data_IF_498088149811
#
_entry.id   IF_498088149811
#
_cell.length_a   1.000
_cell.length_b   1.000
_cell.length_c   1.000
_cell.angle_alpha   90.00
_cell.angle_beta   90.00
_cell.angle_gamma   90.00
#
_symmetry.space_group_name_H-M   'P 1'
#
loop_
_entity.id
_entity.type
_entity.pdbx_description
1 polymer ?
#
# COMPACT_ATOMS: atom_id res chain seq x y z
N UNK A 1 -12.00 29.34 -11.34
CA UNK A 1 -11.29 28.70 -11.91
C UNK A 1 -10.81 28.30 -11.21
N UNK A 2 -10.62 26.16 -11.26
CA UNK A 2 -10.08 25.85 -9.93
C UNK A 2 -8.61 25.70 -9.90
N UNK A 3 -8.45 26.23 -8.33
CA UNK A 3 -7.76 26.00 -7.90
C UNK A 3 -6.89 24.42 -7.89
N UNK A 4 -5.37 25.06 -8.83
CA UNK A 4 -4.71 23.33 -8.68
C UNK A 4 -4.14 22.48 -7.59
N UNK A 5 -4.11 23.25 -6.68
CA UNK A 5 -3.94 23.13 -5.36
C UNK A 5 -4.56 22.16 -4.76
N UNK A 6 -5.89 22.42 -5.05
CA UNK A 6 -7.03 22.13 -4.38
C UNK A 6 -7.50 20.76 -5.23
N UNK A 7 -7.13 20.74 -6.57
CA UNK A 7 -6.92 19.44 -7.41
C UNK A 7 -6.05 18.30 -6.60
N UNK A 8 -4.83 19.03 -6.73
CA UNK A 8 -3.62 18.08 -5.55
C UNK A 8 -4.23 17.85 -4.65
N UNK A 9 -4.61 18.39 -3.67
CA UNK A 9 -5.05 17.53 -2.42
C UNK A 9 -6.06 16.80 -2.67
N UNK A 10 -7.31 16.64 -3.53
CA UNK A 10 -7.99 15.95 -3.77
C UNK A 10 -7.86 14.61 -4.44
N UNK A 11 -6.58 14.71 -4.82
CA UNK A 11 -6.02 13.78 -5.42
C UNK A 11 -5.22 12.93 -4.14
N UNK A 12 -4.48 14.07 -3.50
CA UNK A 12 -4.17 12.97 -2.64
C UNK A 12 -4.84 12.43 -1.44
N UNK A 13 -5.90 13.18 -0.98
CA UNK A 13 -6.83 12.05 -0.20
C UNK A 13 -7.77 11.46 -0.55
N UNK A 14 -7.47 11.33 -1.78
CA UNK A 14 -8.54 10.20 -2.20
C UNK A 14 -7.43 9.02 -2.49
N UNK A 15 -6.15 9.08 -2.40
CA UNK A 15 -5.01 8.30 -2.16
C UNK A 15 -4.98 7.31 -0.96
N UNK A 16 -5.13 8.05 -0.09
CA UNK A 16 -5.26 7.86 0.84
C UNK A 16 -6.53 6.98 1.33
N UNK A 17 -7.69 7.36 0.62
CA UNK A 17 -9.21 6.53 0.91
C UNK A 17 -8.59 5.39 0.43
N UNK A 18 -8.22 5.32 -0.55
CA UNK A 18 -7.81 3.62 -1.15
C UNK A 18 -7.01 3.09 -0.28
N UNK A 19 -6.12 3.33 0.14
CA UNK A 19 -5.12 3.01 1.33
C UNK A 19 -5.82 2.81 2.63
N UNK A 20 -6.87 3.14 3.05
CA UNK A 20 -7.52 2.84 4.25
C UNK A 20 -8.31 2.11 3.86
N UNK A 21 -9.28 2.13 2.98
CA UNK A 21 -10.23 0.96 2.47
C UNK A 21 -10.17 -0.06 2.03
N UNK A 22 -8.65 -0.20 1.41
CA UNK A 22 -7.97 -1.59 1.31
C UNK A 22 -7.45 -1.86 2.55
N UNK A 23 -6.62 -1.68 3.67
CA UNK A 23 -6.03 -1.96 4.70
C UNK A 23 -7.51 -2.82 5.34
N UNK A 24 -8.32 -1.67 5.25
CA UNK A 24 -9.97 -2.11 6.22
C UNK A 24 -10.51 -3.78 5.94
N UNK A 25 -10.64 -3.70 4.46
CA UNK A 25 -10.74 -4.86 3.40
C UNK A 25 -10.07 -6.06 3.88
N UNK A 26 -8.93 -6.38 3.95
CA UNK A 26 -7.82 -7.15 4.13
C UNK A 26 -8.13 -7.57 5.75
N UNK A 27 -8.36 -6.86 6.27
CA UNK A 27 -8.85 -6.85 8.26
C UNK A 27 -10.05 -8.05 7.99
N UNK A 28 -11.28 -7.10 6.99
CA UNK A 28 -12.05 -8.42 7.19
C UNK A 28 -11.76 -9.17 6.40
N UNK A 29 -11.49 -9.41 5.50
CA UNK A 29 -11.14 -10.55 4.36
C UNK A 29 -10.43 -11.66 5.54
N UNK A 30 -9.38 -11.20 6.55
CA UNK A 30 -8.64 -12.01 7.42
C UNK A 30 -10.06 -12.66 8.02
N UNK A 31 -10.22 -11.88 8.90
CA UNK A 31 -11.51 -11.97 10.04
C UNK A 31 -12.28 -13.09 9.23
N UNK A 32 -13.23 -13.01 7.97
CA UNK A 32 -13.98 -13.75 7.35
C UNK A 32 -13.39 -15.40 7.05
N UNK A 33 -12.09 -15.38 6.87
CA UNK A 33 -11.18 -16.58 6.41
C UNK A 33 -11.22 -16.98 8.28
N UNK A 34 -10.53 -16.65 9.15
CA UNK A 34 -10.67 -17.06 10.91
C UNK A 34 -11.63 -17.87 10.90
N UNK A 35 -12.75 -17.06 10.89
CA UNK A 35 -13.87 -17.28 11.41
C UNK A 35 -14.75 -18.62 10.63
N UNK A 36 -14.71 -18.64 9.18
CA UNK A 36 -14.46 -19.82 8.45
C UNK A 36 -14.24 -21.17 8.59
N UNK A 37 -12.87 -21.00 8.93
CA UNK A 37 -11.89 -21.79 9.51
C UNK A 37 -12.33 -22.47 11.23
N UNK A 38 -12.66 -21.40 12.12
CA UNK A 38 -13.10 -21.82 13.00
C UNK A 38 -14.46 -23.18 12.38
N UNK A 39 -15.41 -22.65 12.31
CA UNK A 39 -16.69 -23.77 11.80
C UNK A 39 -16.04 -25.04 11.25
N UNK A 40 -15.34 -24.89 10.30
CA UNK A 40 -15.06 -25.80 9.32
C UNK A 40 -13.94 -26.90 10.56
N UNK A 41 -13.32 -26.58 11.55
CA UNK A 41 -12.74 -27.10 12.48
C UNK A 41 -14.12 -28.11 12.90
N UNK A 42 -14.77 -27.42 13.63
CA UNK A 42 -16.11 -27.84 14.31
C UNK A 42 -16.72 -29.49 13.84
N UNK A 43 -17.18 -29.05 12.26
CA UNK A 43 -17.34 -30.16 11.26
C UNK A 43 -16.48 -31.23 10.99
N UNK A 44 -15.11 -30.59 10.96
CA UNK A 44 -13.94 -31.63 10.58
C UNK A 44 -14.11 -32.85 11.93
N UNK A 45 -13.92 -31.92 13.27
CA UNK A 45 -13.94 -32.76 14.05
C UNK A 45 -14.99 -34.19 14.30
N UNK A 46 -15.80 -34.07 13.88
CA UNK A 46 -17.05 -35.05 13.91
C UNK A 46 -16.57 -35.93 12.99
N UNK A 47 -16.69 -35.78 11.74
CA UNK A 47 -16.53 -36.12 10.37
C UNK A 47 -15.51 -36.74 9.75
N UNK A 48 -14.10 -36.33 9.90
CA UNK A 48 -12.97 -36.49 9.95
C UNK A 48 -11.40 -36.02 10.48
N UNK A 49 -11.50 -36.52 11.76
CA UNK A 49 -10.71 -35.91 13.09
C UNK A 49 -9.31 -35.62 12.60
N UNK A 50 -8.93 -36.84 10.94
CA UNK A 50 -7.47 -36.25 10.87
C UNK A 50 -7.13 -35.21 10.61
N UNK A 51 -8.19 -34.42 9.56
CA UNK A 51 -7.80 -33.16 8.90
C UNK A 51 -8.41 -31.85 10.16
N UNK A 52 -8.98 -31.99 11.21
CA UNK A 52 -9.49 -31.29 11.90
C UNK A 52 -8.33 -30.59 12.72
N UNK A 53 -7.18 -29.63 12.05
CA UNK A 53 -6.51 -28.95 12.60
C UNK A 53 -6.28 -27.80 11.68
N UNK A 54 -5.80 -26.80 12.57
CA UNK A 54 -5.14 -25.49 11.59
C UNK A 54 -4.47 -25.57 10.76
N UNK A 55 -3.43 -26.38 11.36
CA UNK A 55 -2.04 -26.44 10.14
C UNK A 55 -2.63 -27.32 9.01
N UNK A 56 -3.68 -28.40 9.55
CA UNK A 56 -4.34 -28.86 7.90
C UNK A 56 -5.09 -27.72 6.96
N UNK A 57 -5.93 -27.13 7.33
CA UNK A 57 -6.92 -26.00 6.42
C UNK A 57 -5.70 -24.84 6.26
N UNK A 58 -4.85 -24.70 6.78
CA UNK A 58 -3.71 -23.75 6.49
C UNK A 58 -3.50 -24.12 5.44
N UNK A 59 -2.71 -25.48 4.91
CA UNK A 59 -2.47 -26.09 3.93
C UNK A 59 -3.07 -26.40 2.68
N UNK A 60 -4.10 -25.78 3.01
CA UNK A 60 -5.22 -25.95 2.24
C UNK A 60 -4.96 -25.51 0.66
N UNK A 61 -5.33 -25.53 -0.50
CA UNK A 61 -5.00 -24.45 -1.70
C UNK A 61 -5.86 -23.84 -1.93
N UNK A 62 -6.16 -22.70 -2.19
CA UNK A 62 -7.44 -21.52 -2.77
C UNK A 62 -6.21 -21.52 -4.27
N UNK A 63 -7.06 -20.93 -5.27
CA UNK A 63 -7.23 -20.99 -6.49
C UNK A 63 -8.06 -20.10 -7.17
N UNK A 64 -7.84 -18.65 -7.80
CA UNK A 64 -8.23 -18.04 -8.54
C UNK A 64 -7.96 -18.63 -9.85
N UNK A 65 -9.24 -18.85 -10.55
CA UNK A 65 -9.52 -19.77 -11.91
C UNK A 65 -9.91 -18.84 -12.86
N UNK A 66 -9.99 -19.17 -14.45
CA UNK A 66 -10.83 -18.31 -15.16
C UNK A 66 -11.81 -19.47 -15.82
N UNK A 67 -12.70 -19.34 -15.52
CA UNK A 67 -13.95 -20.54 -15.63
C UNK A 67 -14.44 -21.42 -14.19
N UNK A 68 -14.94 -22.32 -14.68
CA UNK A 68 -15.54 -23.05 -13.25
C UNK A 68 -14.23 -23.71 -12.95
N UNK A 69 -14.17 -23.82 -11.57
CA UNK A 69 -12.78 -24.44 -11.08
C UNK A 69 -12.72 -26.49 -10.75
N UNK A 70 -14.12 -26.46 -10.97
CA UNK A 70 -14.73 -27.71 -10.78
C UNK A 70 -14.52 -28.95 -12.42
N UNK A 71 -14.16 -28.10 -13.54
CA UNK A 71 -14.58 -28.42 -14.84
C UNK A 71 -12.85 -28.21 -15.16
N UNK A 72 -12.70 -29.68 -16.05
CA UNK A 72 -11.38 -30.03 -16.69
C UNK A 72 -11.23 -28.64 -17.98
N UNK A 73 -10.30 -27.76 -17.90
CA UNK A 73 -10.05 -27.05 -18.93
C UNK A 73 -10.09 -25.07 -18.02
N UNK A 74 -10.29 -25.33 -17.11
CA UNK A 74 -10.41 -24.45 -16.31
C UNK A 74 -8.52 -23.50 -15.95
N UNK A 75 -8.36 -22.30 -15.86
CA UNK A 75 -6.93 -21.75 -16.17
C UNK A 75 -6.90 -21.15 -14.84
N UNK A 76 -5.92 -22.04 -14.15
CA UNK A 76 -5.23 -20.84 -12.87
C UNK A 76 -4.88 -20.06 -13.24
N UNK A 77 -4.90 -19.05 -12.81
CA UNK A 77 -4.67 -17.17 -12.66
C UNK A 77 -3.59 -17.20 -11.80
N UNK A 78 -4.20 -17.67 -9.80
CA UNK A 78 -3.02 -17.34 -8.75
C UNK A 78 -3.58 -18.50 -8.00
N UNK A 79 -2.44 -19.00 -7.44
CA UNK A 79 -2.72 -20.29 -6.37
C UNK A 79 -2.66 -19.69 -4.88
N UNK A 80 -2.93 -19.68 -3.63
CA UNK A 80 -1.96 -19.88 -2.45
C UNK A 80 -2.77 -20.91 -1.67
N UNK A 81 -2.41 -21.01 -0.77
CA UNK A 81 -3.13 -21.84 0.55
C UNK A 81 -3.92 -20.62 1.67
N UNK A 82 -4.49 -21.58 2.43
CA UNK A 82 -4.98 -20.35 3.32
C UNK A 82 -4.51 -19.94 4.08
N UNK A 83 -3.30 -20.49 5.25
CA UNK A 83 -2.41 -20.17 5.60
C UNK A 83 -1.50 -18.99 4.47
N UNK A 84 -0.71 -19.08 3.43
CA UNK A 84 -0.07 -17.48 2.97
C UNK A 84 -1.34 -16.91 2.58
N UNK A 85 -2.72 -17.32 2.25
CA UNK A 85 -3.70 -15.85 2.48
C UNK A 85 -3.62 -15.67 3.91
N UNK A 86 -3.96 -15.95 4.74
CA UNK A 86 -3.41 -15.21 5.90
C UNK A 86 -2.21 -14.64 6.22
N UNK A 87 -1.72 -14.71 5.93
CA UNK A 87 -0.28 -14.17 6.37
C UNK A 87 -0.17 -12.85 5.63
N UNK A 88 -0.30 -13.11 3.96
CA UNK A 88 -0.74 -11.92 2.87
C UNK A 88 -1.43 -10.95 3.43
N UNK A 89 -2.67 -11.20 4.37
CA UNK A 89 -3.79 -10.11 4.53
C UNK A 89 -3.56 -9.72 6.35
N UNK A 90 -2.66 -10.52 6.79
CA UNK A 90 -2.47 -9.94 8.06
C UNK A 90 -1.49 -8.89 8.47
N UNK A 91 -1.88 -7.96 9.52
CA UNK A 91 -1.12 -6.51 9.58
C UNK A 91 0.77 -6.52 9.25
N UNK A 92 0.67 -6.15 8.39
CA UNK A 92 2.21 -6.01 8.09
C UNK A 92 2.74 -6.90 7.21
N UNK A 93 1.32 -8.06 6.82
CA UNK A 93 1.71 -9.21 5.38
C UNK A 93 1.88 -8.01 4.11
N UNK A 94 2.49 -9.17 3.43
CA UNK A 94 2.83 -8.60 2.21
C UNK A 94 1.63 -7.62 0.97
N UNK A 95 0.78 -8.11 1.54
CA UNK A 95 -0.45 -6.97 0.61
C UNK A 95 -1.34 -5.81 1.39
N UNK A 96 -0.50 -5.32 2.40
CA UNK A 96 -0.30 -4.19 3.30
C UNK A 96 0.82 -3.41 2.95
N UNK A 97 2.11 -4.20 3.26
CA UNK A 97 3.32 -3.21 2.16
C UNK A 97 3.21 -2.76 1.05
N UNK A 98 2.49 -4.09 -0.10
CA UNK A 98 2.50 -3.35 -1.58
C UNK A 98 1.36 -1.95 -1.40
N UNK A 99 0.36 -1.67 -1.08
CA UNK A 99 -0.50 -1.06 -1.18
C UNK A 99 -0.01 0.21 -0.82
N UNK A 100 0.87 0.21 0.60
CA UNK A 100 1.09 1.60 1.17
C UNK A 100 2.38 1.74 0.16
N UNK A 101 3.15 0.90 -0.02
CA UNK A 101 4.23 1.68 -1.17
C UNK A 101 3.89 1.87 -2.67
N UNK A 102 2.83 1.16 -3.20
CA UNK A 102 2.07 1.43 -4.22
C UNK A 102 1.45 3.01 -4.41
N UNK A 103 0.81 3.46 -3.46
CA UNK A 103 0.13 4.87 -2.59
C UNK A 103 1.16 5.75 -2.68
N UNK A 104 2.47 5.58 -2.12
CA UNK A 104 3.49 6.67 -1.77
C UNK A 104 4.28 6.69 -3.60
N UNK A 105 4.59 6.13 -4.25
CA UNK A 105 4.76 5.90 -5.76
C UNK A 105 3.71 7.07 -6.37
N UNK A 106 2.39 6.40 -6.66
CA UNK A 106 1.56 7.28 -7.11
C UNK A 106 1.25 8.42 -6.67
N UNK A 107 1.28 9.11 -5.30
CA UNK A 107 1.42 10.07 -4.87
C UNK A 107 2.31 10.89 -5.98
N UNK A 108 3.46 10.81 -5.51
CA UNK A 108 4.88 11.00 -5.96
C UNK A 108 4.76 11.87 -7.37
N UNK A 109 4.44 10.66 -8.52
CA UNK A 109 3.91 10.33 -9.57
C UNK A 109 2.74 11.41 -10.43
N UNK A 110 1.92 11.53 -9.36
CA UNK A 110 0.94 12.99 -9.71
C UNK A 110 1.78 14.10 -9.59
N UNK A 111 2.12 14.64 -8.29
CA UNK A 111 2.89 15.49 -8.02
C UNK A 111 4.20 15.88 -9.00
N UNK A 112 4.91 15.01 -9.31
CA UNK A 112 6.59 15.67 -10.35
C UNK A 112 5.86 15.67 -11.77
N UNK A 113 4.72 14.95 -12.18
CA UNK A 113 4.60 14.37 -13.89
C UNK A 113 3.72 15.75 -14.27
N UNK A 114 2.33 16.33 -13.32
CA UNK A 114 1.44 17.18 -13.48
C UNK A 114 1.54 18.11 -12.55
N UNK A 115 1.09 17.79 -11.37
CA UNK A 115 1.11 19.17 -10.31
C UNK A 115 2.27 19.90 -10.06
N UNK A 116 3.37 19.21 -10.00
CA UNK A 116 4.28 20.39 -9.67
C UNK A 116 4.51 21.77 -10.77
N UNK A 117 4.77 21.01 -12.12
CA UNK A 117 4.54 22.08 -13.28
C UNK A 117 3.44 23.37 -13.90
N UNK A 118 2.33 22.90 -12.78
CA UNK A 118 1.60 23.23 -13.26
C UNK A 118 0.96 24.28 -11.83
N UNK A 119 1.35 23.69 -10.75
CA UNK A 119 1.59 24.90 -9.68
C UNK A 119 2.28 25.64 -10.19
N UNK A 120 3.96 25.32 -10.65
CA UNK A 120 4.65 26.49 -10.86
C UNK A 120 4.59 27.78 -11.36
N UNK A 121 3.75 27.19 -12.91
CA UNK A 121 3.24 27.81 -13.38
C UNK A 121 1.61 28.91 -13.54
N UNK A 122 1.16 28.58 -12.15
CA UNK A 122 -0.10 29.47 -11.94
C UNK A 122 0.65 30.71 -10.40
N UNK A 123 1.74 30.30 -10.21
CA UNK A 123 2.73 31.25 -9.02
C UNK A 123 3.63 31.94 -10.19
N UNK A 124 3.84 31.72 -11.57
CA UNK A 124 4.86 32.68 -12.24
C UNK A 124 6.01 32.01 -12.08
N UNK A 125 6.55 31.02 -11.55
CA UNK A 125 7.87 30.44 -11.18
C UNK A 125 7.78 29.20 -12.36
N UNK A 126 9.67 28.41 -12.29
CA UNK A 126 9.67 27.53 -13.22
C UNK A 126 9.49 26.47 -12.09
N UNK A 127 9.19 25.25 -12.92
CA UNK A 127 9.00 23.96 -12.20
C UNK A 127 10.09 24.12 -10.89
N UNK A 128 11.58 24.15 -11.32
CA UNK A 128 12.57 23.55 -10.62
C UNK A 128 12.59 24.24 -9.08
N UNK A 129 11.80 25.70 -9.26
CA UNK A 129 11.77 27.05 -8.10
C UNK A 129 10.82 26.32 -7.10
N UNK A 130 9.67 25.31 -7.81
CA UNK A 130 8.74 24.57 -6.64
C UNK A 130 9.86 23.71 -5.88
N UNK A 131 10.12 23.52 -4.74
CA UNK A 131 11.02 22.82 -3.75
C UNK A 131 10.34 22.42 -2.84
N UNK A 132 9.83 20.99 -2.51
CA UNK A 132 9.55 20.66 -0.87
C UNK A 132 10.40 19.33 -0.41
N UNK A 133 10.76 18.96 1.26
CA UNK A 133 11.13 18.30 1.81
C UNK A 133 10.33 17.22 1.53
N UNK A 134 8.89 16.94 1.89
CA UNK A 134 8.53 15.69 1.56
C UNK A 134 8.28 15.39 0.14
N UNK A 135 8.39 16.32 -0.75
CA UNK A 135 7.74 14.88 -2.14
C UNK A 135 9.51 14.89 -2.29
N UNK A 136 10.74 15.35 -1.88
CA UNK A 136 11.97 14.79 -1.66
C UNK A 136 12.56 13.86 -1.12
N UNK A 137 11.61 13.55 0.38
CA UNK A 137 11.89 12.26 0.96
C UNK A 137 10.90 10.93 -0.11
N UNK A 138 9.68 11.40 -0.30
CA UNK A 138 8.98 10.66 -1.46
C UNK A 138 10.07 9.78 -2.55
N UNK A 139 10.65 10.69 -3.16
CA UNK A 139 11.63 10.45 -3.98
C UNK A 139 12.58 9.47 -3.94
N UNK A 140 13.04 9.40 -3.15
CA UNK A 140 14.13 8.72 -2.22
C UNK A 140 13.17 7.26 -1.69
N UNK A 141 11.99 7.12 -1.11
CA UNK A 141 11.63 5.98 -0.59
C UNK A 141 10.80 5.27 -2.28
N UNK A 142 10.67 6.54 -3.29
CA UNK A 142 10.14 5.68 -4.42
C UNK A 142 11.30 5.01 -5.35
N UNK A 143 12.62 5.24 -4.85
CA UNK A 143 13.33 5.18 -5.73
C UNK A 143 13.68 3.25 -5.17
N UNK A 144 13.69 3.39 -3.91
CA UNK A 144 14.12 2.25 -3.21
C UNK A 144 13.29 1.25 -3.23
N UNK A 145 11.92 1.63 -3.51
CA UNK A 145 11.05 0.78 -3.53
C UNK A 145 10.90 0.40 -5.04
N UNK A 146 11.11 0.91 -5.89
CA UNK A 146 10.73 0.52 -7.58
C UNK A 146 12.36 -0.26 -8.16
N UNK A 147 13.66 0.24 -7.64
CA UNK A 147 14.42 -0.54 -7.97
C UNK A 147 15.83 -1.09 -6.77
N UNK A 148 15.05 -1.33 -6.16
CA UNK A 148 15.78 -1.73 -4.67
C UNK A 148 14.89 -3.04 -4.24
N UNK A 149 13.79 -3.17 -4.02
CA UNK A 149 13.05 -4.10 -3.90
C UNK A 149 12.21 -3.85 -2.71
N UNK A 150 11.90 -2.73 -2.41
CA UNK A 150 11.49 -2.24 -1.39
C UNK A 150 12.72 -1.91 -0.11
N UNK A 151 14.21 -2.22 -0.31
CA UNK A 151 14.92 -1.96 0.48
C UNK A 151 15.89 -0.63 0.59
N UNK A 152 15.79 -0.27 1.40
CA UNK A 152 15.97 1.57 1.56
C UNK A 152 17.61 1.70 1.13
N UNK A 153 18.16 2.39 0.50
CA UNK A 153 19.40 2.66 0.11
C UNK A 153 19.68 3.83 0.43
N UNK A 154 21.47 3.99 0.98
CA UNK A 154 21.75 5.28 1.48
C UNK A 154 21.29 6.19 1.99
N UNK A 155 20.61 6.67 0.45
CA UNK A 155 19.94 8.16 0.04
C UNK A 155 18.90 8.35 1.14
N UNK A 156 18.26 7.60 1.23
CA UNK A 156 16.92 7.70 2.53
C UNK A 156 17.78 7.93 3.67
N UNK A 157 18.82 8.01 4.22
CA UNK A 157 18.93 8.55 5.24
C UNK A 157 19.24 9.82 5.22
N UNK A 158 19.76 10.82 4.19
CA UNK A 158 19.29 12.22 4.30
C UNK A 158 17.73 12.70 3.90
N UNK A 159 17.12 11.74 3.66
CA UNK A 159 15.27 12.05 4.46
C UNK A 159 14.95 12.99 5.57
N UNK A 160 14.55 14.26 5.25
CA UNK A 160 14.58 15.53 5.75
C UNK A 160 13.23 16.09 6.87
N UNK A 161 12.19 14.88 6.51
CA UNK A 161 11.10 14.86 7.79
C UNK A 161 10.97 13.18 8.02
N UNK A 162 10.96 11.98 7.27
CA UNK A 162 10.56 10.65 6.78
C UNK A 162 12.01 10.10 7.24
N UNK A 163 12.01 10.37 8.51
CA UNK A 163 13.71 9.63 9.04
C UNK A 163 13.33 8.10 9.31
N UNK A 164 12.60 7.14 9.53
CA UNK A 164 12.29 6.46 10.02
C UNK A 164 13.62 4.94 9.07
N UNK A 165 14.03 5.04 8.21
CA UNK A 165 15.02 3.71 7.48
C UNK A 165 16.14 4.44 7.22
N UNK A 166 16.64 3.49 7.34
CA UNK A 166 18.31 3.24 7.30
C UNK A 166 18.42 2.20 5.93
N UNK A 167 19.98 2.46 5.42
CA UNK A 167 20.45 1.43 4.52
C UNK A 167 20.07 -0.14 5.01
N UNK A 168 19.70 -0.84 4.20
CA UNK A 168 19.38 -1.95 4.23
C UNK A 168 17.94 -2.27 4.93
N UNK A 169 17.64 -1.69 5.36
CA UNK A 169 15.61 -1.78 5.74
C UNK A 169 14.62 -1.87 4.82
N UNK A 170 13.87 -2.61 5.50
CA UNK A 170 12.49 -3.26 4.65
C UNK A 170 11.24 -2.02 4.53
N UNK A 171 11.40 -1.19 3.67
CA UNK A 171 10.42 -0.18 3.19
C UNK A 171 9.14 -0.70 4.12
N UNK A 172 8.27 -0.67 4.70
CA UNK A 172 7.03 -0.62 5.28
C UNK A 172 6.48 0.42 5.70
N UNK A 173 5.53 0.93 5.16
CA UNK A 173 4.74 2.31 5.45
C UNK A 173 3.41 2.19 5.55
N UNK A 174 3.45 1.59 7.40
CA UNK A 174 2.31 1.42 7.45
C UNK A 174 1.05 2.45 8.09
N UNK A 175 0.11 2.71 8.37
CA UNK A 175 -1.05 3.26 8.52
C UNK A 175 -0.17 4.68 9.11
N UNK A 176 0.19 4.76 10.39
CA UNK A 176 0.74 5.66 10.90
C UNK A 176 2.08 6.11 10.31
N UNK A 177 3.14 5.65 9.37
CA UNK A 177 3.67 6.71 8.80
C UNK A 177 3.00 6.93 7.62
N UNK A 178 2.15 6.25 6.85
CA UNK A 178 1.42 6.55 5.76
C UNK A 178 0.26 8.63 6.06
N UNK A 179 0.15 8.07 7.38
CA UNK A 179 -0.51 9.35 7.81
C UNK A 179 0.27 10.40 8.11
N UNK A 180 1.53 10.28 8.49
CA UNK A 180 2.55 11.63 8.45
C UNK A 180 2.81 11.85 7.22
N UNK A 181 3.42 11.17 6.58
CA UNK A 181 3.89 11.47 4.84
C UNK A 181 2.21 12.81 4.36
N UNK A 182 1.07 11.94 5.14
CA UNK A 182 -0.14 12.99 4.21
C UNK A 182 -0.38 14.34 4.66
N UNK A 183 -0.02 14.36 6.18
CA UNK A 183 0.10 15.48 7.30
C UNK A 183 0.65 16.70 6.51
N UNK A 184 2.53 15.82 6.27
CA UNK A 184 3.77 16.83 5.49
C UNK A 184 3.40 17.36 4.37
N UNK A 185 2.66 16.30 3.37
CA UNK A 185 1.68 17.22 2.40
C UNK A 185 0.69 18.00 2.30
N UNK A 186 0.10 17.83 3.51
CA UNK A 186 -0.93 18.81 3.38
C UNK A 186 -0.25 20.44 3.98
N UNK A 187 0.36 20.29 4.64
CA UNK A 187 1.33 21.21 5.17
C UNK A 187 2.46 22.01 4.11
N UNK A 188 2.79 21.18 3.21
CA UNK A 188 3.50 21.69 1.76
C UNK A 188 2.26 22.44 1.44
N UNK A 189 1.65 21.99 1.02
CA UNK A 189 0.07 22.47 -0.11
C UNK A 189 -0.14 23.88 0.88
N UNK A 190 -0.63 23.96 2.20
CA UNK A 190 -0.67 24.94 2.82
C UNK A 190 0.10 25.97 2.22
N UNK A 191 1.80 26.05 2.69
CA UNK A 191 2.82 27.02 2.67
C UNK A 191 2.29 27.58 0.61
N UNK A 192 2.10 26.46 -0.20
CA UNK A 192 2.38 26.99 -1.41
C UNK A 192 0.74 28.01 -1.29
N UNK A 193 0.06 28.05 -0.94
CA UNK A 193 -1.06 28.64 -0.50
C UNK A 193 -0.85 29.84 -0.38
N UNK A 194 -0.04 30.20 0.61
CA UNK A 194 0.36 31.59 1.20
C UNK A 194 1.47 32.35 0.46
N UNK A 195 2.06 31.80 -0.15
CA UNK A 195 3.38 32.48 -1.01
C UNK A 195 3.02 32.68 -2.14
#
# INVERSE_FOLDING_TARGET
MNDILSDFEYVVTSILGVYLNTIGGFHLCLKEIISHQENQLEQLRETHPECASIEFLDSTPGQYCEGNPNIPGAKVLFECTLGEYKKRNSPGGLNHRVIGNMCIIVIYQYWEDYFRIEVARNLGKEKDDISSDIMGDLRLLRHSIIHHESVAIKEVENCKLLRWFKEGDEIFIDEDKFKDIISHIKVFIETLRQG
#
